data_IF_156616263269
#
_entry.id   IF_156616263269
#
_cell.length_a   1.000
_cell.length_b   1.000
_cell.length_c   1.000
_cell.angle_alpha   90.00
_cell.angle_beta   90.00
_cell.angle_gamma   90.00
#
_symmetry.space_group_name_H-M   'P 1'
#
loop_
_entity.id
_entity.type
_entity.pdbx_description
1 polymer ?
#
# COMPACT_ATOMS: atom_id res chain seq x y z
N UNK A 1 7.28 8.58 19.72
CA UNK A 1 6.52 9.19 19.10
C UNK A 1 5.97 10.26 20.24
N UNK A 2 5.28 11.47 18.95
CA UNK A 2 4.86 12.44 19.82
C UNK A 2 3.07 12.39 19.75
N UNK A 3 2.93 11.39 19.51
CA UNK A 3 1.12 10.59 19.04
C UNK A 3 0.92 9.07 19.40
N UNK A 4 0.55 8.91 20.77
CA UNK A 4 0.73 7.22 21.43
C UNK A 4 -0.79 7.20 21.02
N UNK A 5 -1.74 7.85 20.87
CA UNK A 5 -3.21 7.00 20.61
C UNK A 5 -3.57 6.71 18.79
N UNK A 6 -2.77 7.35 18.27
CA UNK A 6 -2.66 7.23 16.81
C UNK A 6 -1.46 5.54 16.70
N UNK A 7 -0.74 5.42 17.18
CA UNK A 7 0.24 3.90 17.75
C UNK A 7 -0.71 2.94 17.70
N UNK A 8 -1.53 3.36 18.96
CA UNK A 8 -2.38 2.02 19.38
C UNK A 8 -3.31 1.65 18.58
N UNK A 9 -4.37 2.77 17.75
CA UNK A 9 -5.09 2.32 17.14
C UNK A 9 -4.33 1.59 15.44
N UNK A 10 -3.37 2.23 15.15
CA UNK A 10 -2.77 1.28 14.16
C UNK A 10 -1.95 -0.18 14.33
N UNK A 11 -1.64 -0.71 15.70
CA UNK A 11 -1.51 -2.00 16.05
C UNK A 11 -2.97 -2.64 16.41
N UNK A 12 -3.87 -1.93 16.51
CA UNK A 12 -5.22 -2.87 17.11
C UNK A 12 -5.51 -3.19 15.35
N UNK A 13 -5.44 -2.05 14.61
CA UNK A 13 -5.96 -2.59 13.26
C UNK A 13 -5.08 -3.72 12.40
N UNK A 14 -3.77 -3.43 12.43
CA UNK A 14 -2.69 -4.61 12.62
C UNK A 14 -3.10 -5.74 12.54
N UNK A 15 -3.60 -6.09 13.79
CA UNK A 15 -3.78 -7.13 14.31
C UNK A 15 -5.25 -7.94 13.89
N UNK A 16 -6.44 -7.14 13.93
CA UNK A 16 -7.17 -7.39 12.99
C UNK A 16 -7.36 -7.51 11.66
N UNK A 17 -6.08 -7.53 10.68
CA UNK A 17 -6.03 -7.78 9.70
C UNK A 17 -5.02 -8.98 9.26
N UNK A 18 -4.23 -9.58 10.37
CA UNK A 18 -3.70 -10.72 10.60
C UNK A 18 -4.63 -11.34 10.91
N UNK A 19 -5.82 -11.55 11.63
CA UNK A 19 -6.97 -12.32 11.64
C UNK A 19 -7.81 -12.36 10.39
N UNK A 20 -8.24 -11.36 10.30
CA UNK A 20 -9.20 -11.59 9.21
C UNK A 20 -8.88 -11.73 7.78
N UNK A 21 -7.17 -11.47 7.11
CA UNK A 21 -6.73 -12.08 5.64
C UNK A 21 -6.06 -12.36 6.45
N UNK A 22 -5.23 -13.71 6.67
CA UNK A 22 -4.02 -14.06 7.45
C UNK A 22 -3.18 -15.18 6.05
N UNK A 23 -4.38 -15.08 4.70
CA UNK A 23 -3.18 -15.41 3.56
C UNK A 23 -2.21 -14.54 2.93
N UNK A 24 -2.63 -12.87 3.37
CA UNK A 24 -1.98 -12.02 2.59
C UNK A 24 -1.44 -10.92 3.60
N UNK A 25 -1.37 -11.45 4.90
CA UNK A 25 -1.03 -10.48 6.28
C UNK A 25 -0.63 -11.36 6.99
N UNK A 26 0.90 -11.18 6.83
CA UNK A 26 1.16 -12.18 7.79
C UNK A 26 2.98 -11.16 8.54
N UNK A 27 3.04 -11.62 9.82
CA UNK A 27 3.59 -11.00 10.91
C UNK A 27 5.06 -11.41 10.82
N UNK A 28 6.09 -10.31 10.50
CA UNK A 28 7.36 -10.23 9.91
C UNK A 28 8.55 -9.76 11.18
N UNK A 29 9.99 -9.90 11.68
CA UNK A 29 10.49 -9.79 12.04
C UNK A 29 11.29 -8.76 11.38
N UNK A 30 11.55 -7.91 12.20
CA UNK A 30 12.51 -6.67 11.75
C UNK A 30 13.55 -6.66 12.92
N UNK A 31 14.59 -6.37 12.00
CA UNK A 31 16.29 -6.61 13.19
C UNK A 31 16.99 -4.99 12.88
N UNK A 32 16.88 -4.26 14.00
CA UNK A 32 17.93 -3.45 14.12
C UNK A 32 19.34 -3.44 14.54
N UNK A 33 20.22 -3.44 13.73
CA UNK A 33 21.17 -3.64 13.96
C UNK A 33 22.37 -2.64 14.45
N UNK A 34 23.30 -2.83 15.83
CA UNK A 34 23.72 -1.57 16.65
C UNK A 34 24.87 -1.51 16.25
N UNK A 35 25.95 -0.74 15.99
CA UNK A 35 27.22 -0.11 15.96
C UNK A 35 27.70 0.66 16.89
N UNK A 36 26.88 1.34 18.24
CA UNK A 36 27.28 1.61 18.98
C UNK A 36 26.92 1.02 20.60
N UNK A 37 27.40 0.55 21.33
CA UNK A 37 27.81 -0.19 22.59
C UNK A 37 26.44 0.18 23.25
N UNK A 38 25.97 1.60 23.13
CA UNK A 38 24.67 1.88 23.60
C UNK A 38 23.34 1.81 23.50
N UNK A 39 23.76 1.50 22.23
CA UNK A 39 22.41 1.50 20.81
C UNK A 39 21.28 0.37 21.40
N UNK A 40 21.98 -0.92 21.86
CA UNK A 40 20.79 -1.81 22.27
C UNK A 40 20.21 -1.79 23.17
N UNK A 41 20.67 -1.39 24.24
CA UNK A 41 19.91 -0.52 25.33
C UNK A 41 18.88 0.20 24.69
N UNK A 42 19.22 1.35 24.48
CA UNK A 42 18.66 2.41 23.90
C UNK A 42 17.41 2.26 22.79
N UNK A 43 17.33 1.51 22.08
CA UNK A 43 16.63 0.59 20.72
C UNK A 43 15.32 -0.16 21.65
N UNK A 44 16.27 -1.06 22.47
CA UNK A 44 15.53 -2.03 23.35
C UNK A 44 14.82 -1.52 24.56
N UNK A 45 15.30 -0.30 25.32
CA UNK A 45 13.78 0.21 25.49
C UNK A 45 13.09 1.25 24.89
N UNK A 46 13.20 1.45 23.85
CA UNK A 46 12.44 2.36 22.83
C UNK A 46 11.06 0.80 22.18
N UNK A 47 11.96 0.21 22.25
CA UNK A 47 11.15 -0.98 21.39
C UNK A 47 10.00 -2.01 21.89
N UNK A 48 10.35 -2.04 23.31
CA UNK A 48 9.70 -2.81 24.35
C UNK A 48 8.75 -1.68 25.16
N UNK A 49 8.47 -0.51 24.97
CA UNK A 49 6.98 0.32 24.86
C UNK A 49 6.44 -0.09 23.76
N UNK A 50 7.14 -0.03 22.29
CA UNK A 50 6.44 -0.51 21.20
C UNK A 50 5.33 -1.89 21.61
N UNK A 51 6.23 -3.00 21.90
CA UNK A 51 5.68 -4.32 22.17
C UNK A 51 4.90 -4.22 23.32
N UNK A 52 4.90 -3.57 24.22
CA UNK A 52 4.05 -3.76 25.17
C UNK A 52 2.87 -2.95 25.19
N UNK A 53 2.31 -1.71 24.14
CA UNK A 53 1.52 -1.09 23.51
C UNK A 53 1.01 -2.16 22.42
N UNK A 54 1.45 -2.51 21.73
CA UNK A 54 0.94 -4.12 20.58
C UNK A 54 0.57 -5.10 21.87
N UNK A 55 0.80 -5.08 22.77
CA UNK A 55 0.69 -6.46 23.90
C UNK A 55 -0.63 -6.50 24.57
N UNK A 56 -1.19 -4.57 25.06
CA UNK A 56 -2.10 -4.12 25.53
C UNK A 56 -3.00 -4.05 24.40
N UNK A 57 -2.84 -3.70 22.93
CA UNK A 57 -4.15 -3.41 22.17
C UNK A 57 -4.50 -4.50 21.70
N UNK A 58 -3.62 -6.07 21.82
CA UNK A 58 -4.10 -6.55 20.01
C UNK A 58 -3.77 -7.74 20.91
N UNK A 59 -3.04 -8.51 22.52
CA UNK A 59 -2.88 -9.77 22.65
C UNK A 59 -1.78 -10.88 21.98
N UNK A 60 -1.02 -10.05 20.86
CA UNK A 60 0.12 -10.81 20.62
C UNK A 60 0.97 -9.53 19.89
N UNK A 61 2.10 -9.15 20.52
CA UNK A 61 3.21 -8.59 19.78
C UNK A 61 4.02 -9.09 19.16
N UNK A 62 3.95 -10.59 19.52
CA UNK A 62 5.58 -11.31 18.93
C UNK A 62 6.48 -10.92 20.02
N UNK A 63 8.06 -11.31 20.33
CA UNK A 63 9.03 -11.09 21.15
C UNK A 63 10.14 -10.10 20.97
N UNK A 64 9.90 -8.82 21.29
CA UNK A 64 11.09 -8.50 21.41
C UNK A 64 12.46 -9.27 21.79
N UNK A 65 13.70 -8.98 20.94
CA UNK A 65 15.10 -10.14 21.45
C UNK A 65 16.07 -9.21 21.33
N UNK A 66 17.11 -8.87 22.41
CA UNK A 66 18.43 -8.54 22.07
C UNK A 66 19.29 -9.83 21.30
N UNK A 67 19.81 -9.54 20.04
CA UNK A 67 20.40 -10.38 19.42
C UNK A 67 22.26 -9.77 19.93
N UNK A 68 22.78 -10.71 19.90
CA UNK A 68 24.33 -10.90 20.32
C UNK A 68 24.86 -10.24 18.64
N UNK A 69 26.47 -10.27 18.36
CA UNK A 69 26.58 -9.85 17.09
C UNK A 69 26.53 -11.33 15.92
N UNK A 70 26.76 -12.34 17.15
CA UNK A 70 26.27 -13.19 15.72
C UNK A 70 25.28 -13.80 15.61
N UNK A 71 24.47 -13.91 16.37
CA UNK A 71 23.07 -14.51 15.61
C UNK A 71 22.21 -13.04 15.07
N UNK A 72 23.03 -11.74 15.13
CA UNK A 72 22.82 -10.69 14.08
C UNK A 72 23.46 -11.12 12.99
N UNK A 73 24.20 -11.25 12.56
CA UNK A 73 25.16 -11.76 11.42
C UNK A 73 24.55 -12.58 10.56
N UNK A 74 23.90 -13.94 11.75
CA UNK A 74 23.23 -15.05 11.35
C UNK A 74 21.87 -14.73 10.57
N UNK A 75 21.10 -13.80 10.97
CA UNK A 75 19.44 -13.27 10.33
C UNK A 75 19.63 -12.36 9.13
N UNK A 76 20.82 -11.79 9.25
CA UNK A 76 21.57 -10.80 8.14
C UNK A 76 22.67 -10.64 7.81
N UNK A 77 22.81 -11.67 7.17
CA UNK A 77 24.24 -12.31 6.38
C UNK A 77 24.90 -11.06 5.67
N UNK A 78 24.11 -10.22 4.74
CA UNK A 78 24.29 -9.01 4.38
C UNK A 78 25.46 -7.92 4.92
N UNK A 79 25.04 -7.75 5.94
CA UNK A 79 25.53 -6.61 6.98
C UNK A 79 27.30 -6.42 7.28
N UNK A 80 27.41 -5.36 7.27
CA UNK A 80 29.16 -4.95 7.82
C UNK A 80 28.93 -5.45 8.81
N UNK A 81 30.20 -6.47 9.49
CA UNK A 81 30.21 -7.10 10.86
C UNK A 81 31.07 -5.97 11.72
N UNK A 82 31.73 -5.58 11.13
CA UNK A 82 32.75 -4.67 11.40
C UNK A 82 32.10 -3.18 12.41
N UNK A 83 32.80 -3.32 13.79
CA UNK A 83 32.00 -2.65 14.68
C UNK A 83 30.46 -2.74 14.97
N UNK A 84 29.87 -4.00 14.44
CA UNK A 84 28.50 -4.51 15.26
C UNK A 84 28.60 -5.00 16.65
N UNK A 85 27.69 -4.26 17.37
CA UNK A 85 27.68 -4.94 18.77
C UNK A 85 26.33 -5.61 19.01
N UNK A 86 25.68 -6.13 17.95
CA UNK A 86 24.77 -7.12 18.16
C UNK A 86 23.06 -6.04 17.59
N UNK A 87 22.18 -6.61 17.70
CA UNK A 87 21.13 -5.87 17.11
C UNK A 87 19.65 -6.28 18.38
N UNK A 88 18.47 -5.48 17.64
CA UNK A 88 17.34 -5.57 18.33
C UNK A 88 16.27 -6.07 17.41
N UNK A 89 15.69 -6.59 17.93
CA UNK A 89 14.87 -7.80 17.16
C UNK A 89 13.61 -7.55 17.30
N UNK A 90 12.50 -7.17 16.49
CA UNK A 90 11.25 -6.47 16.59
C UNK A 90 10.20 -7.27 15.80
N UNK A 91 8.94 -7.19 16.17
CA UNK A 91 7.96 -7.81 14.97
C UNK A 91 6.96 -6.70 14.09
N UNK A 92 6.83 -6.62 13.14
CA UNK A 92 5.55 -5.70 12.50
C UNK A 92 4.89 -7.09 11.87
N UNK A 93 3.78 -6.12 10.61
CA UNK A 93 3.28 -7.04 9.86
C UNK A 93 3.97 -6.60 8.40
N UNK A 94 3.82 -7.72 7.18
CA UNK A 94 3.95 -7.32 6.10
C UNK A 94 2.72 -7.85 5.44
N UNK A 95 2.48 -7.27 4.58
CA UNK A 95 0.99 -7.70 3.43
C UNK A 95 1.40 -7.31 2.04
N UNK A 96 0.73 -8.04 1.17
CA UNK A 96 0.33 -7.56 -0.36
C UNK A 96 -0.85 -6.30 -0.32
N UNK A 97 -0.12 -5.50 -0.95
CA UNK A 97 -1.24 -4.36 -1.04
C UNK A 97 -2.33 -4.37 -2.17
N UNK A 98 -1.59 -4.61 -3.73
CA UNK A 98 -2.12 -5.00 -4.14
C UNK A 98 -3.39 -6.10 -4.29
N UNK A 99 -2.99 -7.53 -4.25
CA UNK A 99 -3.76 -8.05 -3.70
C UNK A 99 -4.95 -8.09 -2.57
N UNK A 100 -4.49 -7.55 -1.52
CA UNK A 100 -5.32 -6.59 -0.78
C UNK A 100 -6.49 -5.96 -1.36
N UNK A 101 -6.31 -5.10 -2.14
CA UNK A 101 -7.25 -4.42 -2.82
C UNK A 101 -8.29 -4.93 -3.46
N UNK A 102 -7.70 -5.80 -4.43
CA UNK A 102 -8.58 -7.48 -4.97
C UNK A 102 -9.59 -8.06 -3.84
N UNK A 103 -8.41 -8.29 -3.11
CA UNK A 103 -9.38 -9.24 -2.37
C UNK A 103 -10.90 -8.20 -1.24
N UNK A 104 -10.35 -7.13 -1.27
CA UNK A 104 -11.73 -6.01 -0.74
C UNK A 104 -12.80 -6.16 -1.84
N UNK A 105 -12.07 -5.66 -3.15
CA UNK A 105 -13.19 -6.08 -3.96
C UNK A 105 -14.13 -7.12 -4.36
N UNK A 106 -13.38 -8.29 -4.11
CA UNK A 106 -14.35 -9.50 -4.50
C UNK A 106 -15.31 -9.74 -2.83
N UNK A 107 -14.48 -9.35 -1.85
CA UNK A 107 -15.39 -9.38 -0.65
C UNK A 107 -16.80 -7.96 -0.50
N UNK A 108 -16.35 -7.10 -1.47
CA UNK A 108 -18.05 -6.66 -1.94
C UNK A 108 -18.29 -6.60 -2.84
N UNK A 109 -18.45 -7.66 -4.24
CA UNK A 109 -18.95 -8.46 -5.00
C UNK A 109 -19.72 -9.21 -4.44
N UNK A 110 -19.07 -10.14 -3.47
CA UNK A 110 -19.51 -11.40 -2.75
C UNK A 110 -20.93 -10.45 -1.84
N UNK A 111 -20.79 -9.22 -1.45
CA UNK A 111 -21.77 -8.73 -0.75
C UNK A 111 -22.74 -7.61 -1.14
N UNK A 112 -22.77 -8.03 -2.66
CA UNK A 112 -23.80 -7.24 -3.55
C UNK A 112 -23.49 -6.20 -4.44
N UNK A 113 -22.25 -5.33 -4.11
CA UNK A 113 -22.16 -4.47 -4.68
C UNK A 113 -21.39 -4.64 -6.27
N UNK A 114 -21.65 -3.36 -7.14
CA UNK A 114 -21.00 -3.44 -8.25
C UNK A 114 -19.62 -2.77 -8.45
N UNK A 115 -18.92 -3.64 -8.66
CA UNK A 115 -17.72 -2.96 -8.65
C UNK A 115 -16.71 -2.54 -10.14
N UNK A 116 -16.92 -1.42 -11.26
CA UNK A 116 -16.38 -1.32 -12.22
C UNK A 116 -14.45 -0.64 -11.98
N UNK A 117 -13.89 -1.42 -12.90
CA UNK A 117 -12.32 -0.32 -13.21
C UNK A 117 -12.83 0.39 -14.96
N UNK A 118 -11.54 0.88 -15.28
CA UNK A 118 -11.53 1.69 -16.38
C UNK A 118 -13.04 2.76 -16.51
N UNK A 119 -13.25 2.72 -15.39
CA UNK A 119 -14.69 4.17 -15.48
C UNK A 119 -14.31 5.31 -14.68
N UNK A 120 -13.52 6.57 -15.50
CA UNK A 120 -13.37 7.39 -14.65
C UNK A 120 -14.77 8.64 -14.61
N UNK A 121 -14.78 8.70 -13.15
CA UNK A 121 -15.75 10.38 -12.85
C UNK A 121 -15.19 11.62 -14.05
N UNK A 122 -16.07 12.09 -14.36
CA UNK A 122 -15.83 13.17 -15.41
C UNK A 122 -16.86 14.51 -14.56
N UNK A 123 -18.11 14.30 -13.84
CA UNK A 123 -19.03 15.25 -13.26
C UNK A 123 -19.61 14.90 -12.39
N UNK A 124 -20.82 15.73 -12.12
CA UNK A 124 -21.67 15.65 -11.31
C UNK A 124 -22.69 16.61 -11.48
N UNK A 125 -23.80 15.94 -11.93
CA UNK A 125 -25.19 16.50 -12.01
C UNK A 125 -25.90 16.86 -10.75
N UNK A 126 -26.43 18.48 -10.12
CA UNK A 126 -26.89 18.68 -9.18
C UNK A 126 -28.28 18.89 -9.34
N UNK A 127 -29.06 18.36 -8.20
CA UNK A 127 -30.25 19.10 -7.84
C UNK A 127 -30.04 19.96 -6.36
N UNK A 128 -30.02 21.30 -6.73
CA UNK A 128 -30.07 22.39 -5.17
C UNK A 128 -28.50 21.96 -5.39
N UNK A 129 -28.79 22.08 -3.76
CA UNK A 129 -27.30 21.63 -3.57
C UNK A 129 -26.62 20.38 -2.71
N UNK A 130 -27.49 19.33 -3.67
CA UNK A 130 -26.98 17.94 -3.40
C UNK A 130 -26.97 17.21 -4.69
N UNK A 131 -26.04 16.18 -4.69
CA UNK A 131 -25.40 15.88 -5.93
C UNK A 131 -26.74 14.50 -6.57
N UNK A 132 -27.76 14.55 -7.73
CA UNK A 132 -28.47 14.06 -8.45
C UNK A 132 -27.72 12.93 -8.66
N UNK A 133 -26.52 13.28 -9.98
CA UNK A 133 -26.04 11.83 -10.66
C UNK A 133 -24.55 12.28 -10.51
N UNK A 134 -23.71 11.68 -11.00
CA UNK A 134 -22.44 11.19 -11.26
C UNK A 134 -22.21 10.94 -12.94
N UNK A 135 -21.81 11.86 -13.66
CA UNK A 135 -21.17 11.63 -15.31
C UNK A 135 -20.02 10.54 -14.75
N UNK A 136 -20.14 9.60 -15.56
CA UNK A 136 -18.71 8.82 -15.91
C UNK A 136 -18.68 8.37 -17.17
N UNK A 137 -17.20 7.98 -17.31
CA UNK A 137 -16.78 7.37 -18.75
C UNK A 137 -16.33 5.98 -18.54
N UNK A 138 -16.57 5.34 -19.26
CA UNK A 138 -16.04 4.05 -19.93
C UNK A 138 -14.92 4.04 -20.54
N UNK A 139 -13.77 3.94 -20.38
CA UNK A 139 -12.64 4.29 -20.57
C UNK A 139 -12.42 3.20 -22.33
N UNK A 140 -13.00 2.19 -21.50
CA UNK A 140 -12.54 0.82 -22.99
C UNK A 140 -13.36 1.47 -24.20
N UNK A 141 -14.89 1.95 -23.81
CA UNK A 141 -15.87 2.41 -24.98
C UNK A 141 -15.33 3.78 -25.56
N UNK A 142 -15.03 5.06 -24.99
CA UNK A 142 -15.17 6.20 -24.26
C UNK A 142 -16.42 6.72 -24.08
N UNK A 143 -17.64 5.79 -24.04
CA UNK A 143 -18.74 6.18 -23.43
C UNK A 143 -19.66 6.82 -22.54
N UNK A 144 -19.92 8.13 -22.30
CA UNK A 144 -20.17 8.54 -21.33
C UNK A 144 -21.65 8.00 -20.40
N UNK A 145 -21.77 7.64 -19.34
CA UNK A 145 -23.22 7.44 -18.55
C UNK A 145 -23.41 8.35 -16.94
N UNK A 146 -24.41 8.75 -17.05
CA UNK A 146 -25.07 8.72 -16.05
C UNK A 146 -25.67 7.77 -15.22
N UNK A 147 -24.80 8.13 -13.74
CA UNK A 147 -25.04 7.12 -12.25
C UNK A 147 -26.03 8.03 -11.76
N UNK A 148 -27.21 7.88 -11.04
CA UNK A 148 -28.00 8.51 -9.89
C UNK A 148 -27.57 7.36 -8.79
N UNK A 149 -27.50 8.16 -7.52
CA UNK A 149 -26.92 8.17 -6.09
C UNK A 149 -27.50 8.92 -5.35
N UNK A 150 -27.66 8.59 -4.15
CA UNK A 150 -28.51 8.98 -2.89
C UNK A 150 -27.34 9.71 -2.09
N UNK A 151 -26.10 8.89 -2.35
CA UNK A 151 -24.90 9.41 -1.20
C UNK A 151 -23.94 8.85 -2.49
N UNK A 152 -22.41 9.70 -2.31
CA UNK A 152 -21.38 9.99 -2.92
C UNK A 152 -19.95 9.61 -1.80
N UNK A 153 -19.38 8.82 -2.15
CA UNK A 153 -18.21 9.17 -1.61
C UNK A 153 -16.13 9.20 -2.11
N UNK A 154 -16.03 10.41 -2.11
CA UNK A 154 -14.79 10.64 -2.56
C UNK A 154 -13.48 10.30 -2.33
N UNK A 155 -12.96 9.13 -2.41
CA UNK A 155 -11.97 8.45 -1.91
C UNK A 155 -10.82 8.40 -3.34
N UNK A 156 -11.28 9.38 -3.99
CA UNK A 156 -9.33 9.37 -4.86
C UNK A 156 -8.45 9.47 -4.40
N UNK A 157 -8.23 9.19 -2.91
CA UNK A 157 -6.44 9.05 -2.70
C UNK A 157 -5.89 10.80 -3.11
N UNK A 158 -4.80 10.69 -3.33
CA UNK A 158 -4.00 11.91 -4.13
C UNK A 158 -4.94 13.18 -4.84
N UNK A 159 -6.06 12.34 -5.29
CA UNK A 159 -6.68 12.99 -6.57
C UNK A 159 -8.23 13.74 -6.01
N UNK A 160 -8.32 13.03 -5.30
CA UNK A 160 -9.73 13.90 -4.26
C UNK A 160 -10.17 15.20 -5.16
N UNK A 161 -8.97 16.35 -4.77
CA UNK A 161 -9.06 17.30 -4.76
C UNK A 161 -9.82 17.79 -6.57
N UNK A 162 -8.89 17.23 -7.21
CA UNK A 162 -9.44 16.77 -8.43
C UNK A 162 -10.96 16.43 -8.88
N UNK A 163 -11.27 15.39 -7.91
CA UNK A 163 -12.53 15.06 -8.20
C UNK A 163 -14.01 15.97 -7.51
N UNK A 164 -13.40 16.91 -6.53
CA UNK A 164 -13.78 18.02 -5.98
C UNK A 164 -14.14 19.37 -7.02
N UNK A 165 -12.80 19.14 -7.91
CA UNK A 165 -13.11 20.29 -9.04
C UNK A 165 -14.31 19.96 -9.86
N UNK A 166 -14.32 19.12 -10.24
CA UNK A 166 -15.36 18.52 -11.32
C UNK A 166 -16.67 18.38 -10.74
N UNK A 167 -16.82 19.07 -9.72
CA UNK A 167 -18.58 19.54 -9.29
C UNK A 167 -18.57 20.97 -9.86
N UNK A 168 -17.98 21.86 -10.61
CA UNK A 168 -18.15 23.01 -11.07
C UNK A 168 -18.12 23.99 -9.68
N UNK A 169 -18.10 23.98 -8.51
CA UNK A 169 -17.67 24.71 -7.45
C UNK A 169 -16.62 25.16 -6.99
N UNK A 170 -16.63 26.37 -6.41
CA UNK A 170 -15.30 27.01 -6.20
C UNK A 170 -14.77 25.97 -4.84
N UNK A 171 -13.57 25.15 -4.88
CA UNK A 171 -13.12 24.44 -4.09
C UNK A 171 -11.69 24.90 -3.92
N UNK A 172 -11.20 25.06 -2.47
CA UNK A 172 -10.09 24.89 -1.86
C UNK A 172 -8.93 23.94 -1.83
N UNK A 173 -8.11 23.05 -2.67
CA UNK A 173 -7.29 21.98 -2.31
C UNK A 173 -7.38 22.36 -0.90
N UNK A 174 -7.03 20.84 -0.19
CA UNK A 174 -6.71 20.79 0.98
C UNK A 174 -5.16 19.49 0.93
N UNK A 175 -5.55 18.97 -0.12
CA UNK A 175 -4.27 17.70 -0.07
C UNK A 175 -2.99 18.24 -0.66
N UNK A 176 -2.00 17.79 0.01
CA UNK A 176 -0.69 17.72 -0.64
C UNK A 176 -0.19 16.57 -0.63
N UNK A 177 0.19 16.21 -1.86
CA UNK A 177 0.98 15.21 -2.43
C UNK A 177 2.40 15.25 -2.38
N UNK A 178 2.76 14.01 -1.55
CA UNK A 178 4.19 13.57 -1.34
C UNK A 178 4.50 12.31 -1.89
N UNK A 179 5.70 12.09 -2.80
CA UNK A 179 5.89 10.81 -3.36
C UNK A 179 6.65 9.70 -2.80
N UNK A 180 6.69 8.70 -2.75
CA UNK A 180 7.68 8.01 -2.13
C UNK A 180 8.29 6.73 -2.76
N UNK A 181 9.63 6.36 -2.94
CA UNK A 181 10.17 5.78 -3.87
C UNK A 181 10.86 4.76 -3.09
N UNK A 182 11.09 3.34 -3.90
CA UNK A 182 11.69 2.30 -3.75
C UNK A 182 12.34 1.68 -4.75
N UNK A 183 13.53 0.73 -3.99
CA UNK A 183 14.55 0.41 -5.02
C UNK A 183 13.98 -1.07 -4.80
N UNK A 184 14.35 -2.20 -5.71
CA UNK A 184 14.32 -3.52 -6.00
C UNK A 184 15.43 -4.29 -6.19
N UNK A 185 15.94 -5.29 -5.20
CA UNK A 185 17.45 -5.51 -5.47
C UNK A 185 17.60 -7.34 -5.48
N UNK A 186 18.33 -7.94 -5.98
CA UNK A 186 18.68 -9.65 -6.12
C UNK A 186 18.70 -9.33 -4.22
N UNK A 187 17.81 -10.62 -3.82
CA UNK A 187 18.27 -10.64 -2.51
C UNK A 187 19.80 -11.69 -2.22
N UNK A 188 19.90 -12.09 -2.86
CA UNK A 188 20.61 -13.60 -3.26
C UNK A 188 22.29 -12.78 -3.37
N UNK A 189 22.15 -11.33 -3.53
CA UNK A 189 23.37 -10.74 -3.28
C UNK A 189 24.03 -10.24 -1.43
N UNK A 190 22.96 -10.29 -0.71
CA UNK A 190 22.69 -10.08 0.53
C UNK A 190 22.50 -11.29 1.36
N UNK A 191 22.86 -12.75 1.12
CA UNK A 191 23.45 -13.62 1.73
C UNK A 191 21.75 -14.73 1.86
N UNK A 192 20.56 -13.76 1.27
CA UNK A 192 19.18 -14.46 1.31
C UNK A 192 18.49 -14.12 2.86
N UNK A 193 18.86 -12.88 3.41
CA UNK A 193 18.09 -13.08 4.56
C UNK A 193 16.79 -12.99 5.03
N UNK A 194 15.81 -13.82 5.46
CA UNK A 194 14.92 -13.93 6.00
C UNK A 194 14.27 -13.11 7.04
N UNK A 195 14.22 -12.07 7.74
CA UNK A 195 14.01 -11.00 8.33
C UNK A 195 14.48 -9.50 7.43
N UNK A 196 13.50 -9.16 7.65
CA UNK A 196 14.39 -7.33 7.42
C UNK A 196 15.03 -6.41 8.37
N UNK A 197 15.57 -5.31 7.97
CA UNK A 197 16.54 -4.67 8.47
C UNK A 197 15.62 -3.27 8.67
N UNK A 198 15.73 -2.81 9.44
CA UNK A 198 15.54 -1.69 10.10
C UNK A 198 16.75 -0.47 10.44
N UNK A 199 16.50 0.51 9.72
CA UNK A 199 17.45 2.05 9.45
C UNK A 199 17.19 2.56 10.71
N UNK A 200 17.73 3.00 11.82
CA UNK A 200 16.97 4.00 12.61
C UNK A 200 16.69 5.41 12.16
N UNK A 201 18.45 5.61 11.37
CA UNK A 201 18.53 7.42 11.00
C UNK A 201 19.45 6.99 9.65
N UNK A 202 17.64 8.10 9.02
CA UNK A 202 19.29 8.00 7.27
C UNK A 202 19.85 9.26 7.83
N UNK A 203 20.50 9.94 6.77
CA UNK A 203 21.28 10.80 6.74
C UNK A 203 20.32 12.68 6.78
N UNK A 204 19.08 12.36 6.55
CA UNK A 204 18.35 13.54 6.89
C UNK A 204 17.38 12.84 8.26
N UNK A 205 17.25 12.13 9.07
CA UNK A 205 16.92 11.88 10.51
C UNK A 205 15.34 10.89 10.12
N UNK A 206 15.53 10.35 8.88
CA UNK A 206 14.27 9.45 8.76
C UNK A 206 14.79 7.92 9.18
N UNK A 207 13.63 7.18 8.95
CA UNK A 207 14.06 5.86 8.94
C UNK A 207 14.10 5.48 7.58
N UNK A 208 14.83 3.99 7.44
CA UNK A 208 14.71 3.03 6.07
C UNK A 208 14.45 1.93 6.33
N UNK A 209 14.14 0.96 5.34
CA UNK A 209 13.83 -0.81 5.53
C UNK A 209 14.59 -1.40 4.49
N UNK A 210 14.93 -2.29 4.63
CA UNK A 210 15.75 -3.42 3.15
C UNK A 210 15.12 -4.71 3.38
N UNK A 211 14.04 -4.69 3.27
CA UNK A 211 13.01 -5.73 3.47
C UNK A 211 13.03 -6.91 2.12
N UNK A 212 13.19 -8.40 2.74
CA UNK A 212 13.01 -9.44 1.61
C UNK A 212 11.05 -9.38 1.06
N UNK A 213 11.25 -9.55 0.26
CA UNK A 213 9.73 -9.17 -0.68
C UNK A 213 9.94 -9.96 -1.66
N UNK A 214 8.92 -10.69 -1.49
CA UNK A 214 8.97 -12.09 -2.97
C UNK A 214 10.32 -12.19 -3.64
N UNK A 215 11.03 -13.22 -2.83
CA UNK A 215 12.39 -13.12 -3.02
C UNK A 215 13.34 -12.30 -3.64
N UNK A 216 13.29 -11.30 -3.48
CA UNK A 216 13.66 -9.81 -3.65
C UNK A 216 14.22 -9.24 -2.30
N UNK A 217 14.73 -8.49 -2.15
CA UNK A 217 15.19 -7.03 -1.51
C UNK A 217 14.55 -5.71 -1.95
N UNK A 218 13.61 -5.46 -1.22
CA UNK A 218 12.33 -3.86 -1.15
C UNK A 218 13.41 -3.16 -0.19
N UNK A 219 14.12 -1.42 -0.76
CA UNK A 219 14.54 -0.75 0.04
C UNK A 219 13.99 0.59 -0.20
N UNK A 220 13.67 0.66 0.91
CA UNK A 220 12.91 1.93 0.80
C UNK A 220 11.98 2.90 1.98
N UNK A 221 12.15 4.23 2.14
CA UNK A 221 11.26 4.93 1.28
C UNK A 221 11.94 6.14 1.58
N UNK A 222 11.54 7.16 0.11
CA UNK A 222 12.10 8.43 -0.03
C UNK A 222 10.16 9.17 0.55
N UNK A 223 10.55 10.51 0.66
CA UNK A 223 9.65 11.38 0.50
C UNK A 223 10.04 12.72 0.66
N UNK A 224 9.06 12.73 -0.76
CA UNK A 224 9.74 14.54 -1.23
C UNK A 224 8.67 14.92 -1.72
N UNK A 225 8.17 16.10 -1.68
CA UNK A 225 6.91 17.14 -2.42
C UNK A 225 6.43 16.91 -3.94
N UNK A 226 5.29 16.07 -4.01
CA UNK A 226 4.96 15.83 -5.51
C UNK A 226 4.26 16.65 -5.88
N UNK A 227 5.02 17.64 -7.39
CA UNK A 227 3.60 18.38 -8.28
C UNK A 227 2.25 17.90 -7.70
N UNK A 228 0.70 19.03 -8.32
CA UNK A 228 -0.17 19.11 -7.66
C UNK A 228 -0.81 19.80 -9.66
N UNK A 229 -1.36 19.14 -10.26
CA UNK A 229 -1.69 17.92 -10.49
C UNK A 229 -0.88 16.52 -10.45
N UNK A 230 -1.37 15.30 -9.68
CA UNK A 230 -0.26 14.42 -9.83
C UNK A 230 -0.89 13.47 -11.09
N UNK A 231 0.74 13.29 -11.25
CA UNK A 231 1.14 12.42 -12.33
C UNK A 231 0.57 10.99 -12.32
N UNK A 232 -0.45 10.42 -13.14
CA UNK A 232 -0.64 8.83 -12.82
C UNK A 232 0.73 8.29 -13.35
N UNK A 233 1.90 8.19 -13.59
CA UNK A 233 3.09 7.55 -13.56
C UNK A 233 4.21 8.78 -13.04
N UNK A 234 4.31 8.65 -11.97
CA UNK A 234 5.36 9.40 -11.04
C UNK A 234 6.56 8.36 -11.65
N UNK A 235 7.62 9.35 -12.00
CA UNK A 235 9.31 8.38 -11.89
C UNK A 235 10.11 8.81 -10.96
N UNK A 236 10.82 7.89 -10.71
CA UNK A 236 11.51 7.76 -9.19
C UNK A 236 13.12 8.69 -10.31
N UNK A 237 13.19 10.06 -9.30
CA UNK A 237 14.59 10.49 -9.35
C UNK A 237 15.81 10.04 -9.26
N UNK A 238 17.31 10.35 -9.75
CA UNK A 238 18.40 9.91 -9.46
C UNK A 238 18.97 10.13 -8.02
N UNK A 239 18.44 11.24 -7.23
CA UNK A 239 18.36 11.74 -6.11
C UNK A 239 18.01 10.51 -4.89
N UNK A 240 16.68 10.59 -5.26
CA UNK A 240 15.59 9.56 -4.37
C UNK A 240 17.08 7.79 -4.70
N UNK A 241 17.15 7.49 -5.17
CA UNK A 241 18.20 6.35 -5.86
C UNK A 241 19.58 6.04 -5.11
N UNK A 242 19.93 7.58 -5.37
CA UNK A 242 21.47 7.68 -4.58
C UNK A 242 21.29 8.01 -2.60
N UNK A 243 19.86 8.44 -2.50
CA UNK A 243 19.81 8.70 -1.32
C UNK A 243 19.40 7.02 -0.72
N UNK A 244 18.75 6.42 -1.53
CA UNK A 244 18.58 4.86 -0.39
C UNK A 244 19.61 3.88 -0.27
N UNK A 245 20.37 3.93 -1.58
CA UNK A 245 22.07 3.40 -1.71
C UNK A 245 23.14 3.94 -0.60
N UNK A 246 23.51 5.07 -0.48
CA UNK A 246 23.98 5.79 0.47
C UNK A 246 23.68 5.36 1.83
N UNK A 247 22.38 5.64 1.83
CA UNK A 247 21.56 5.28 3.50
C UNK A 247 21.83 3.31 3.47
N UNK A 248 21.78 2.59 2.52
CA UNK A 248 21.88 1.51 2.90
C UNK A 248 23.28 0.63 2.97
N UNK A 249 23.99 1.55 2.15
CA UNK A 249 25.54 0.92 2.30
C UNK A 249 25.88 1.09 3.84
N UNK A 250 25.81 2.17 4.30
CA UNK A 250 26.40 2.28 5.68
C UNK A 250 26.31 1.36 6.62
N UNK A 251 25.19 0.15 6.25
CA UNK A 251 24.81 -1.00 7.01
C UNK A 251 25.62 -2.21 6.14
N UNK A 252 25.56 -2.07 4.95
CA UNK A 252 25.71 -3.67 3.92
C UNK A 252 27.15 -3.49 3.98
N UNK A 253 27.37 -4.75 4.30
CA UNK A 253 29.10 -5.63 3.67
C UNK A 253 29.39 -5.40 2.05
N UNK A 254 28.69 -5.71 1.44
CA UNK A 254 28.54 -5.98 -0.10
C UNK A 254 27.74 -4.30 -0.61
N UNK A 255 28.63 -3.76 -0.99
CA UNK A 255 27.80 -2.28 -1.68
C UNK A 255 27.02 -2.58 -2.83
N UNK A 256 25.67 -1.71 -2.66
CA UNK A 256 24.51 -1.31 -4.16
C UNK A 256 25.11 -0.98 -4.42
N UNK A 257 25.06 -0.75 -5.99
CA UNK A 257 25.37 0.08 -6.86
C UNK A 257 24.57 0.06 -7.83
N UNK A 258 24.22 1.19 -8.51
CA UNK A 258 22.94 1.18 -9.33
C UNK A 258 22.59 0.41 -10.78
N UNK A 259 23.78 -0.86 -10.73
CA UNK A 259 23.86 -2.06 -11.58
C UNK A 259 22.95 -3.13 -10.97
N UNK A 260 22.60 -2.93 -9.55
CA UNK A 260 22.31 -4.17 -9.02
C UNK A 260 20.92 -3.29 -8.73
N UNK A 261 20.02 -3.05 -9.47
CA UNK A 261 18.81 -2.41 -9.51
C UNK A 261 17.97 -2.89 -10.43
N UNK A 262 16.95 -3.75 -9.68
CA UNK A 262 16.15 -4.74 -10.96
C UNK A 262 15.02 -4.06 -11.09
N UNK A 263 14.67 -3.19 -10.04
CA UNK A 263 12.98 -2.59 -10.78
C UNK A 263 12.98 -1.40 -9.57
N UNK A 264 12.52 -0.05 -9.81
CA UNK A 264 12.15 0.86 -9.24
C UNK A 264 10.40 1.13 -8.78
N UNK A 265 10.11 1.58 -8.09
CA UNK A 265 8.40 2.13 -7.97
C UNK A 265 8.39 3.34 -7.24
N UNK A 266 7.18 4.20 -7.48
CA UNK A 266 6.76 5.29 -6.69
C UNK A 266 5.66 5.03 -6.49
N UNK A 267 4.83 5.59 -5.56
CA UNK A 267 3.61 5.71 -5.01
C UNK A 267 3.53 7.21 -3.74
N UNK A 268 2.29 7.77 -4.53
CA UNK A 268 2.40 9.22 -4.09
C UNK A 268 1.26 9.14 -2.69
N UNK A 269 1.61 9.88 -1.06
CA UNK A 269 0.58 9.96 -0.59
C UNK A 269 -0.17 10.91 -0.35
N UNK A 270 -1.31 10.74 -0.07
CA UNK A 270 -2.58 11.86 -0.08
C UNK A 270 -2.52 12.71 1.42
N UNK A 271 -1.29 14.02 1.76
CA UNK A 271 -1.28 14.33 2.85
C UNK A 271 -2.36 15.43 3.08
N UNK A 272 -3.41 15.30 4.18
CA UNK A 272 -4.25 15.80 4.20
C UNK A 272 -3.14 17.63 5.36
N UNK A 273 -4.33 18.52 4.58
CA UNK A 273 -3.81 19.90 5.69
C UNK A 273 -4.62 20.70 6.29
N UNK A 274 -5.28 20.04 7.57
CA UNK A 274 -5.94 20.80 7.89
C UNK A 274 -6.31 22.70 8.16
N UNK A 275 -5.85 23.18 7.86
CA UNK A 275 -5.69 24.47 7.63
C UNK A 275 -6.38 25.37 6.44
N UNK A 276 -6.45 24.51 5.22
CA UNK A 276 -7.26 24.80 4.16
C UNK A 276 -8.76 24.61 4.54
N UNK A 277 -8.62 23.06 5.16
CA UNK A 277 -10.32 22.72 5.15
C UNK A 277 -11.33 23.57 6.11
N UNK A 278 -10.42 24.22 7.25
CA UNK A 278 -11.54 24.83 7.72
C UNK A 278 -12.09 26.02 7.31
N UNK A 279 -11.17 26.56 5.87
CA UNK A 279 -12.34 27.52 4.89
C UNK A 279 -13.46 26.57 4.26
N UNK A 280 -13.41 25.26 3.77
CA UNK A 280 -14.57 24.78 3.16
C UNK A 280 -15.53 23.71 4.18
N UNK A 281 -15.17 23.35 5.15
CA UNK A 281 -16.20 22.84 5.96
C UNK A 281 -16.52 23.67 7.22
N UNK A 282 -17.85 24.04 7.25
CA UNK A 282 -18.49 24.64 8.61
C UNK A 282 -18.08 23.83 9.69
N UNK A 283 -18.05 24.05 11.08
CA UNK A 283 -17.56 23.18 12.32
C UNK A 283 -17.87 22.28 13.24
N UNK A 284 -17.92 21.08 11.58
CA UNK A 284 -18.62 19.91 12.39
C UNK A 284 -17.16 19.04 11.24
N UNK A 285 -16.26 19.16 10.92
CA UNK A 285 -15.25 18.46 10.41
C UNK A 285 -14.74 17.79 11.31
N UNK A 286 -14.87 16.25 11.45
CA UNK A 286 -13.94 15.83 12.75
C UNK A 286 -12.87 15.08 11.94
N UNK A 287 -12.10 16.15 12.43
CA UNK A 287 -10.08 15.75 11.58
C UNK A 287 -9.88 14.71 12.95
N UNK A 288 -9.11 13.52 12.25
CA UNK A 288 -8.14 12.99 12.81
C UNK A 288 -6.72 13.20 12.35
N UNK A 289 -5.58 13.49 13.21
CA UNK A 289 -4.39 13.52 12.65
C UNK A 289 -3.89 13.02 11.38
N UNK A 290 -4.85 11.92 11.00
CA UNK A 290 -3.76 10.95 9.95
C UNK A 290 -4.86 10.85 8.77
N UNK A 291 -6.56 10.86 8.85
CA UNK A 291 -7.31 10.72 8.27
C UNK A 291 -8.64 12.06 8.06
N UNK A 292 -9.21 12.35 7.63
CA UNK A 292 -10.31 13.44 7.30
C UNK A 292 -11.30 12.97 6.74
N UNK A 293 -12.60 13.01 7.16
CA UNK A 293 -13.78 12.41 6.44
C UNK A 293 -14.42 13.72 6.40
N UNK A 294 -14.67 14.34 5.34
CA UNK A 294 -15.13 16.11 5.13
C UNK A 294 -16.61 15.86 4.38
N UNK A 295 -17.44 16.21 5.11
CA UNK A 295 -19.03 16.41 4.50
C UNK A 295 -19.24 17.62 3.16
N UNK A 296 -19.50 17.33 2.37
CA UNK A 296 -19.18 18.35 1.47
C UNK A 296 -20.12 17.93 0.29
N UNK A 297 -21.23 19.13 -0.70
CA UNK A 297 -22.13 19.11 -1.41
C UNK A 297 -23.31 18.26 -1.31
N UNK A 298 -23.99 18.44 -0.21
CA UNK A 298 -25.28 18.09 0.66
C UNK A 298 -25.30 16.71 1.01
N UNK A 299 -24.82 15.68 -0.22
CA UNK A 299 -24.62 14.13 -0.07
C UNK A 299 -23.57 13.75 -0.34
N UNK A 300 -22.32 14.04 -0.20
CA UNK A 300 -21.20 13.38 -0.71
C UNK A 300 -19.71 13.57 0.75
N UNK A 301 -19.34 12.43 0.62
CA UNK A 301 -18.32 12.73 2.01
C UNK A 301 -16.82 12.39 1.33
N UNK A 302 -15.98 13.27 1.42
CA UNK A 302 -14.62 13.10 0.91
C UNK A 302 -13.49 12.46 1.92
N UNK A 303 -12.79 11.41 1.74
CA UNK A 303 -12.36 10.67 2.47
C UNK A 303 -11.00 10.95 2.52
N UNK A 304 -9.46 11.36 2.80
CA UNK A 304 -8.18 11.60 2.69
C UNK A 304 -7.45 11.43 4.08
N UNK A 305 -6.05 11.35 3.50
CA UNK A 305 -5.22 11.03 4.34
C UNK A 305 -5.42 9.63 4.37
N UNK A 306 -4.57 9.43 5.86
CA UNK A 306 -4.65 7.86 6.75
C UNK A 306 -3.74 6.96 5.80
N UNK A 307 -3.90 5.82 6.33
CA UNK A 307 -2.53 4.90 5.81
C UNK A 307 -3.41 3.57 5.31
N UNK A 308 -2.93 2.69 4.98
CA UNK A 308 -3.28 1.09 4.57
C UNK A 308 -4.06 0.39 5.66
N UNK A 309 -2.77 0.42 6.93
CA UNK A 309 -3.35 0.00 7.96
C UNK A 309 -4.55 0.39 8.46
N UNK A 310 -4.55 1.67 8.02
CA UNK A 310 -6.28 2.10 9.43
C UNK A 310 -7.15 2.15 8.59
N UNK A 311 -7.17 1.67 7.01
CA UNK A 311 -8.42 1.89 6.08
C UNK A 311 -9.70 0.97 6.10
N UNK A 312 -10.04 0.27 7.18
CA UNK A 312 -10.94 -0.72 7.76
C UNK A 312 -11.58 0.49 8.30
N UNK A 313 -10.61 1.16 9.49
CA UNK A 313 -11.69 1.98 10.56
C UNK A 313 -11.75 3.40 10.25
N UNK A 314 -11.40 3.51 8.89
CA UNK A 314 -11.56 4.98 8.00
C UNK A 314 -12.95 4.80 7.42
N UNK A 315 -13.16 3.30 6.52
CA UNK A 315 -14.07 3.58 6.24
C UNK A 315 -15.58 3.13 6.71
N UNK A 316 -15.55 3.02 8.28
CA UNK A 316 -16.25 2.68 9.18
C UNK A 316 -16.61 3.49 10.03
N UNK A 317 -15.33 4.63 10.32
CA UNK A 317 -15.97 6.32 10.27
C UNK A 317 -16.21 7.19 9.47
N UNK A 318 -15.96 6.77 8.03
CA UNK A 318 -16.91 7.36 6.86
C UNK A 318 -18.28 6.99 6.81
N UNK A 319 -18.91 5.67 7.23
CA UNK A 319 -19.72 5.06 7.24
C UNK A 319 -21.05 5.77 8.47
N UNK A 320 -19.94 6.18 9.35
CA UNK A 320 -20.82 6.31 10.99
C UNK A 320 -20.96 7.92 10.57
N UNK A 321 -19.95 8.95 10.17
CA UNK A 321 -20.71 10.16 9.76
C UNK A 321 -21.36 10.24 8.90
N UNK A 322 -21.91 9.46 7.69
CA UNK A 322 -22.90 9.25 6.68
C UNK A 322 -24.36 8.93 7.54
N UNK A 323 -24.28 8.14 8.42
CA UNK A 323 -25.21 7.82 9.37
C UNK A 323 -25.91 8.87 10.10
N UNK A 324 -24.92 9.17 10.88
CA UNK A 324 -24.78 10.77 11.72
C UNK A 324 -25.87 11.77 11.20
N UNK A 325 -25.36 11.98 10.12
CA UNK A 325 -25.99 12.90 9.11
C UNK A 325 -27.41 12.75 8.31
N UNK A 326 -27.68 11.64 8.69
CA UNK A 326 -29.06 11.24 8.09
C UNK A 326 -28.80 11.07 6.80
N UNK A 327 -28.11 10.67 6.06
CA UNK A 327 -27.84 10.47 4.45
C UNK A 327 -27.77 9.13 4.20
N UNK A 328 -27.81 7.86 5.29
CA UNK A 328 -27.80 6.32 5.16
C UNK A 328 -28.85 6.04 6.70
N UNK A 329 -29.05 4.63 6.29
CA UNK A 329 -29.93 4.31 7.61
C UNK A 329 -28.51 4.21 8.70
N UNK A 330 -28.68 4.63 10.18
CA UNK A 330 -27.98 3.45 10.89
C UNK A 330 -27.78 2.36 11.00
N UNK A 331 -26.48 1.67 10.97
CA UNK A 331 -26.37 0.07 10.78
C UNK A 331 -25.13 -0.46 12.00
N UNK A 332 -25.31 -1.24 12.24
CA UNK A 332 -23.89 -2.47 12.87
C UNK A 332 -22.86 -2.55 11.91
N UNK A 333 -21.58 -2.21 12.37
CA UNK A 333 -20.40 -2.74 11.39
C UNK A 333 -20.14 -4.02 11.79
N UNK A 334 -19.88 -4.87 10.61
CA UNK A 334 -19.14 -6.13 10.47
C UNK A 334 -17.96 -6.26 10.46
N UNK A 335 -17.05 -5.24 9.91
CA UNK A 335 -16.26 -5.65 9.72
C UNK A 335 -14.70 -6.40 10.28
N UNK A 336 -15.04 -6.11 11.65
CA UNK A 336 -14.22 -6.48 13.01
C UNK A 336 -14.33 -7.89 12.76
N UNK A 337 -15.38 -8.45 12.25
CA UNK A 337 -15.43 -9.89 12.45
C UNK A 337 -15.34 -10.48 10.92
N UNK A 338 -15.57 -9.58 9.85
CA UNK A 338 -15.58 -9.89 8.11
C UNK A 338 -14.28 -10.24 7.48
N UNK A 339 -13.76 -11.38 7.48
CA UNK A 339 -12.74 -11.93 6.66
C UNK A 339 -12.76 -11.44 5.18
N UNK A 340 -11.68 -11.26 4.88
CA UNK A 340 -11.56 -10.38 3.08
C UNK A 340 -11.67 -12.13 2.30
N UNK A 341 -12.61 -12.20 1.25
CA UNK A 341 -12.71 -13.17 -0.23
C UNK A 341 -11.53 -13.10 -0.53
N UNK A 342 -10.22 -13.66 -0.44
CA UNK A 342 -9.28 -14.18 -0.85
C UNK A 342 -9.45 -15.51 -1.85
N UNK A 343 -8.88 -15.14 -3.26
CA UNK A 343 -9.18 -16.32 -3.99
C UNK A 343 -7.37 -17.12 -3.80
N UNK A 344 -8.00 -18.52 -3.60
CA UNK A 344 -7.07 -19.61 -3.22
C UNK A 344 -7.01 -20.42 -4.64
N UNK A 345 -7.76 -20.37 -5.80
CA UNK A 345 -7.55 -21.29 -6.77
C UNK A 345 -6.25 -21.45 -6.83
N UNK A 346 -5.71 -20.53 -7.36
CA UNK A 346 -3.93 -20.29 -7.26
C UNK A 346 -3.00 -19.90 -6.25
N UNK A 347 -1.81 -20.57 -6.56
CA UNK A 347 -0.52 -19.55 -5.53
C UNK A 347 0.21 -18.79 -6.89
N UNK A 348 -0.01 -17.53 -6.37
CA UNK A 348 0.63 -16.79 -7.09
C UNK A 348 1.85 -16.49 -6.83
N UNK A 349 2.40 -16.82 -5.59
CA UNK A 349 3.99 -16.68 -5.30
C UNK A 349 4.49 -17.35 -6.01
N UNK A 350 3.69 -18.71 -6.34
CA UNK A 350 4.39 -19.77 -7.08
C UNK A 350 4.90 -19.92 -8.31
N UNK A 351 3.54 -19.14 -9.30
CA UNK A 351 4.03 -18.95 -10.29
C UNK A 351 4.81 -17.72 -10.69
N UNK A 352 4.79 -16.78 -9.49
CA UNK A 352 6.14 -15.76 -9.74
C UNK A 352 7.74 -16.18 -9.69
N UNK A 353 7.50 -16.82 -8.57
CA UNK A 353 8.83 -17.62 -8.38
C UNK A 353 9.24 -18.68 -9.67
N UNK A 354 8.47 -18.96 -10.11
CA UNK A 354 8.46 -20.12 -11.25
C UNK A 354 8.79 -19.47 -12.45
N UNK A 355 7.88 -18.10 -12.82
CA UNK A 355 7.82 -17.52 -14.08
C UNK A 355 9.02 -16.56 -13.96
N UNK A 356 9.91 -16.04 -12.88
CA UNK A 356 10.98 -15.38 -12.58
C UNK A 356 12.20 -15.79 -13.23
N UNK A 357 12.28 -17.19 -12.56
CA UNK A 357 13.42 -18.16 -12.37
C UNK A 357 13.68 -18.99 -13.81
N UNK A 358 12.37 -18.97 -14.17
CA UNK A 358 12.64 -20.28 -15.96
C UNK A 358 13.41 -19.84 -16.51
N UNK A 359 14.35 -20.43 -17.27
CA UNK A 359 15.38 -20.05 -18.51
C UNK A 359 14.14 -19.90 -19.60
N UNK A 360 13.76 -20.63 -20.06
CA UNK A 360 12.56 -20.33 -20.99
C UNK A 360 11.57 -19.56 -20.91
N UNK A 361 10.74 -18.85 -21.85
CA UNK A 361 9.62 -18.27 -21.22
C UNK A 361 8.31 -19.42 -21.90
N UNK A 362 8.78 -19.92 -22.43
CA UNK A 362 7.61 -21.66 -23.00
C UNK A 362 7.36 -22.52 -21.79
N UNK A 363 8.34 -22.71 -20.73
CA UNK A 363 8.22 -23.42 -19.73
C UNK A 363 7.08 -22.98 -18.73
N UNK A 364 6.95 -21.47 -18.87
CA UNK A 364 5.78 -20.60 -18.01
C UNK A 364 4.46 -19.99 -18.54
N UNK A 365 4.46 -19.97 -19.62
CA UNK A 365 3.99 -19.03 -20.47
C UNK A 365 2.15 -19.43 -19.64
N UNK A 366 1.90 -20.91 -20.17
CA UNK A 366 0.69 -21.25 -20.19
C UNK A 366 0.24 -20.81 -18.72
N UNK A 367 0.90 -21.31 -17.60
CA UNK A 367 0.25 -21.12 -16.23
C UNK A 367 -0.02 -19.65 -16.05
N UNK A 368 1.24 -18.41 -16.42
CA UNK A 368 1.05 -16.97 -16.03
C UNK A 368 -0.23 -16.35 -17.33
N UNK A 369 -0.49 -17.45 -18.43
CA UNK A 369 -2.17 -17.16 -19.01
C UNK A 369 -3.17 -17.75 -18.86
N UNK A 370 -3.15 -18.70 -18.32
CA UNK A 370 -4.18 -19.19 -17.80
C UNK A 370 -4.57 -18.59 -16.11
N UNK A 371 -4.04 -18.12 -15.32
CA UNK A 371 -4.09 -16.69 -14.26
C UNK A 371 -4.38 -15.98 -15.00
N UNK A 372 -3.82 -15.43 -15.90
CA UNK A 372 -4.44 -14.01 -16.43
C UNK A 372 -5.79 -13.88 -17.30
N UNK A 373 -6.39 -15.25 -17.86
CA UNK A 373 -7.67 -15.01 -18.16
C UNK A 373 -8.36 -15.20 -17.37
N UNK A 374 -8.03 -15.77 -16.04
CA UNK A 374 -9.11 -16.05 -14.97
C UNK A 374 -9.13 -14.81 -14.14
N UNK A 375 -8.02 -13.94 -13.74
CA UNK A 375 -7.90 -12.46 -13.38
C UNK A 375 -8.99 -11.68 -14.32
N UNK A 376 -9.06 -11.79 -15.70
CA UNK A 376 -9.58 -10.92 -16.50
C UNK A 376 -11.24 -11.30 -16.22
N UNK A 377 -11.45 -12.19 -15.88
CA UNK A 377 -12.97 -13.16 -15.84
C UNK A 377 -13.60 -12.97 -14.32
N UNK A 378 -12.77 -12.80 -13.21
CA UNK A 378 -13.03 -12.57 -11.97
C UNK A 378 -12.53 -11.55 -10.84
N UNK A 379 -11.14 -11.11 -11.61
CA UNK A 379 -10.94 -9.89 -10.98
C UNK A 379 -10.56 -8.59 -11.71
N UNK A 380 -11.60 -8.47 -12.58
CA UNK A 380 -11.66 -7.51 -13.56
C UNK A 380 -9.96 -7.16 -14.32
N UNK A 381 -9.18 -7.62 -14.51
CA UNK A 381 -8.08 -7.09 -15.28
C UNK A 381 -8.68 -6.95 -16.87
N UNK A 382 -7.83 -6.10 -17.17
CA UNK A 382 -8.23 -5.34 -18.69
C UNK A 382 -6.95 -5.55 -19.31
N UNK A 383 -5.51 -5.63 -19.11
CA UNK A 383 -4.43 -5.53 -19.38
C UNK A 383 -3.37 -6.32 -18.87
N UNK A 384 -2.62 -6.52 -19.76
CA UNK A 384 -1.04 -7.23 -19.27
C UNK A 384 -0.50 -6.90 -17.99
N UNK A 385 -0.61 -5.36 -18.09
CA UNK A 385 0.10 -4.94 -16.27
C UNK A 385 -0.93 -4.75 -15.01
N UNK A 386 -2.63 -5.30 -15.19
CA UNK A 386 -3.42 -5.42 -14.78
C UNK A 386 -2.71 -6.86 -14.12
N UNK A 387 -2.34 -7.78 -14.76
CA UNK A 387 -1.94 -9.13 -14.21
C UNK A 387 -0.54 -8.78 -13.91
N UNK A 388 0.70 -8.98 -14.55
CA UNK A 388 1.70 -8.46 -14.51
C UNK A 388 2.55 -8.14 -13.14
N UNK A 389 1.81 -6.52 -13.06
CA UNK A 389 2.49 -5.76 -11.66
C UNK A 389 1.64 -6.03 -10.33
N UNK A 390 0.01 -6.23 -10.70
CA UNK A 390 -0.75 -5.83 -9.86
C UNK A 390 -1.55 -7.48 -9.52
N UNK A 391 -1.69 -8.13 -9.75
CA UNK A 391 -2.26 -9.84 -9.38
C UNK A 391 -0.70 -10.41 -9.19
N UNK A 392 0.31 -10.37 -10.02
CA UNK A 392 1.53 -11.13 -9.78
C UNK A 392 2.27 -9.56 -10.02
N UNK A 393 3.69 -10.02 -9.48
CA UNK A 393 4.78 -9.40 -9.05
C UNK A 393 6.10 -9.18 -9.77
N UNK A 394 5.82 -9.69 -11.04
CA UNK A 394 6.70 -9.97 -12.01
C UNK A 394 7.07 -9.23 -12.46
N UNK A 395 6.37 -7.64 -12.93
CA UNK A 395 6.88 -7.05 -13.26
C UNK A 395 8.14 -5.58 -12.48
N UNK A 396 8.37 -6.11 -11.01
CA UNK A 396 8.70 -5.55 -10.00
C UNK A 396 10.01 -6.62 -9.47
N UNK A 397 9.98 -8.00 -10.60
CA UNK A 397 11.03 -8.75 -9.85
C UNK A 397 11.85 -9.60 -11.08
N UNK A 398 11.36 -9.81 -12.93
CA UNK A 398 12.48 -9.47 -13.71
C UNK A 398 11.55 -8.65 -14.73
N UNK A 399 12.21 -7.60 -15.23
CA UNK A 399 11.57 -6.92 -16.17
C UNK A 399 11.85 -7.63 -17.47
N UNK A 400 13.00 -8.30 -17.77
CA UNK A 400 13.23 -8.91 -19.27
C UNK A 400 11.54 -10.13 -19.32
N UNK A 401 11.96 -11.09 -17.97
CA UNK A 401 10.75 -11.86 -18.28
C UNK A 401 9.18 -11.21 -18.72
N UNK A 402 8.88 -10.34 -17.79
CA UNK A 402 7.70 -9.14 -17.82
C UNK A 402 7.18 -9.00 -19.08
N UNK A 403 8.60 -8.91 -19.98
CA UNK A 403 8.40 -8.09 -21.65
C UNK A 403 8.39 -9.28 -22.06
N UNK A 404 9.00 -10.59 -22.32
CA UNK A 404 8.51 -11.63 -22.74
C UNK A 404 6.94 -12.27 -22.44
N UNK A 405 6.51 -12.10 -21.57
CA UNK A 405 5.27 -12.62 -21.02
C UNK A 405 3.62 -11.26 -21.38
N UNK A 406 4.27 -9.96 -21.97
CA UNK A 406 3.71 -9.08 -21.85
C UNK A 406 2.40 -9.36 -23.11
N UNK A 407 3.13 -9.52 -24.20
CA UNK A 407 2.44 -9.82 -25.37
C UNK A 407 1.25 -10.69 -25.30
N UNK A 408 1.65 -12.51 -24.86
CA UNK A 408 1.04 -13.44 -25.13
C UNK A 408 -0.21 -13.08 -23.52
N UNK A 409 0.15 -12.53 -22.82
CA UNK A 409 -0.73 -12.04 -21.69
C UNK A 409 -1.57 -11.28 -22.05
N UNK A 410 -1.84 -10.53 -22.80
CA UNK A 410 -2.77 -9.05 -23.62
C UNK A 410 -3.55 -10.03 -24.37
N UNK A 411 -2.78 -10.61 -25.46
CA UNK A 411 -3.55 -11.58 -26.34
C UNK A 411 -4.30 -12.06 -25.81
N UNK A 412 -4.23 -12.82 -24.67
CA UNK A 412 -5.06 -13.94 -23.69
C UNK A 412 -6.36 -13.46 -23.35
N UNK A 413 -5.79 -12.16 -22.62
CA UNK A 413 -7.07 -11.08 -22.23
C UNK A 413 -8.00 -10.76 -23.17
N UNK A 414 -7.31 -9.80 -24.21
CA UNK A 414 -8.67 -9.55 -25.37
C UNK A 414 -9.29 -10.56 -26.07
N UNK A 415 -8.78 -11.76 -25.89
CA UNK A 415 -9.41 -12.99 -26.25
C UNK A 415 -10.73 -13.50 -25.82
N UNK A 416 -10.19 -13.18 -24.31
CA UNK A 416 -11.14 -13.84 -23.10
C UNK A 416 -12.37 -12.63 -23.07
N UNK A 417 -11.96 -11.22 -23.14
CA UNK A 417 -12.80 -10.37 -22.55
C UNK A 417 -13.84 -9.86 -24.35
N UNK A 418 -13.74 -10.84 -25.37
CA UNK A 418 -14.42 -10.88 -26.86
C UNK A 418 -15.24 -11.93 -26.61
N UNK A 419 -15.36 -12.68 -25.43
CA UNK A 419 -16.39 -13.91 -25.73
C UNK A 419 -17.52 -13.58 -24.82
#
# INVERSE_FOLDING_TARGET
PHDWGLVFEALRERELLLKLVPNLVHKNPFILPCYRWYEKAFYGLGLSFYTMMAKFSSGDAGSLSILSKEETLEKLPGIKAEGLYGGVRFYDAQFDDARMAIALMHTAVAHGAVCLNYVACDGFNFAGDKIESMIVEDKESGKKHTVKGKMFFNCAGPWVDEIRKLTGKDVKPFVKAARGSHIILDLKKFGNPKEGMFIPKTSDGRVLFCLPWHGMLEVGTTDLPEPVPVNMEPKISDEEIDFMMANCNNYLKTKVTREDILATFVGVRPLYTPANAAASGGKTAKVSREHAIIPEFGNMLTITGGKWTAYRNMAEHAMKVAAEKGLIPSSHTITTKLPLTVDTAFDPEAIEMRAAQAEKVEDVIDDVVAFAIREAQVSGARNADDVLFRRLRLGQMNAKRTEELRGPVQEAIDKELKK
#
